data_IF_934299329315
#
_entry.id   IF_934299329315
#
_cell.length_a   1.000
_cell.length_b   1.000
_cell.length_c   1.000
_cell.angle_alpha   90.00
_cell.angle_beta   90.00
_cell.angle_gamma   90.00
#
_symmetry.space_group_name_H-M   'P 1'
#
loop_
_entity.id
_entity.type
_entity.pdbx_description
1 polymer ?
#
# COMPACT_ATOMS: atom_id res chain seq x y z
N UNK A 1 5.07 30.60 5.80
CA UNK A 1 4.23 29.31 5.12
C UNK A 1 3.10 29.79 6.13
N UNK A 2 1.73 29.27 5.69
CA UNK A 2 1.00 29.45 6.58
C UNK A 2 0.17 28.65 6.05
N UNK A 3 -0.64 27.49 7.18
CA UNK A 3 -1.23 26.21 7.23
C UNK A 3 -2.43 26.63 6.98
N UNK A 4 -3.26 26.05 6.76
CA UNK A 4 -5.25 26.62 6.88
C UNK A 4 -5.81 26.53 8.19
N UNK A 5 -5.13 25.98 8.80
CA UNK A 5 -5.16 26.08 10.50
C UNK A 5 -4.80 27.13 11.50
N UNK A 6 -4.23 28.45 10.95
CA UNK A 6 -3.52 29.10 11.23
C UNK A 6 -1.94 28.83 11.92
N UNK A 7 -1.66 28.10 11.67
CA UNK A 7 0.06 27.67 12.11
C UNK A 7 0.85 28.74 10.70
N UNK A 8 1.56 29.54 11.58
CA UNK A 8 2.40 29.80 10.71
C UNK A 8 3.89 28.92 11.18
N UNK A 9 4.64 28.93 9.47
CA UNK A 9 5.93 28.06 9.92
C UNK A 9 7.23 29.08 8.83
N UNK A 10 7.92 29.12 10.05
CA UNK A 10 9.16 29.80 9.60
C UNK A 10 10.34 28.98 9.49
N UNK A 11 11.45 29.64 8.45
CA UNK A 11 12.73 28.98 8.68
C UNK A 11 13.42 29.95 8.18
N UNK A 12 14.50 29.46 8.64
CA UNK A 12 16.18 30.30 9.17
C UNK A 12 16.83 30.29 8.81
N UNK A 13 17.69 30.50 7.45
CA UNK A 13 18.49 30.38 6.91
C UNK A 13 20.30 30.35 7.38
N UNK A 14 21.32 29.80 7.10
CA UNK A 14 22.47 30.22 7.59
C UNK A 14 23.00 31.69 6.67
N UNK A 15 24.34 31.88 6.73
CA UNK A 15 24.77 33.09 5.80
C UNK A 15 25.07 32.61 4.51
N UNK A 16 24.73 31.46 4.45
CA UNK A 16 25.37 30.66 3.08
C UNK A 16 23.67 30.46 2.09
N UNK A 17 22.60 31.13 3.00
CA UNK A 17 21.44 30.09 1.99
C UNK A 17 20.97 28.64 2.65
N UNK A 18 21.89 27.94 3.43
CA UNK A 18 20.90 26.81 3.80
C UNK A 18 20.36 26.85 5.05
N UNK A 19 19.42 25.83 4.85
CA UNK A 19 18.07 26.18 5.69
C UNK A 19 18.76 25.37 7.32
N UNK A 20 18.66 25.99 8.50
CA UNK A 20 19.15 26.11 9.65
C UNK A 20 18.37 25.79 10.77
N UNK A 21 17.27 26.32 10.55
CA UNK A 21 16.18 25.95 11.75
C UNK A 21 15.07 26.03 11.24
N UNK A 22 13.66 25.38 11.80
CA UNK A 22 12.79 25.67 11.30
C UNK A 22 11.81 25.23 12.60
N UNK A 23 10.45 26.38 12.71
CA UNK A 23 9.55 26.42 14.12
C UNK A 23 8.08 26.79 13.17
N UNK A 24 6.91 25.97 14.23
CA UNK A 24 6.02 26.50 13.76
C UNK A 24 5.04 27.02 14.73
N UNK A 25 4.58 28.38 14.88
CA UNK A 25 3.78 28.88 15.80
C UNK A 25 2.17 28.87 15.29
N UNK A 26 1.38 28.66 16.40
CA UNK A 26 -0.04 28.47 16.52
C UNK A 26 -0.64 28.99 17.87
N UNK A 27 -1.31 30.11 17.73
CA UNK A 27 -2.19 30.19 18.96
C UNK A 27 -1.26 30.63 20.21
N UNK A 28 0.24 31.65 19.64
CA UNK A 28 1.23 32.01 20.30
C UNK A 28 1.73 30.59 21.29
N UNK A 29 2.17 29.16 20.80
CA UNK A 29 2.79 28.37 20.96
C UNK A 29 3.86 27.98 19.90
N UNK A 30 4.87 27.57 20.22
CA UNK A 30 5.82 27.58 19.89
C UNK A 30 6.54 26.00 19.09
N UNK A 31 6.75 25.73 18.29
CA UNK A 31 7.04 24.23 18.32
C UNK A 31 8.39 24.04 17.28
N UNK A 32 9.30 23.55 17.93
CA UNK A 32 10.67 23.41 17.09
C UNK A 32 10.49 22.17 16.12
N UNK A 33 10.77 22.04 15.16
CA UNK A 33 10.59 21.07 14.20
C UNK A 33 11.96 20.51 14.16
N UNK A 34 13.07 21.67 13.32
CA UNK A 34 14.46 21.12 13.21
C UNK A 34 15.16 22.50 14.00
N UNK A 35 15.52 21.89 15.27
CA UNK A 35 16.23 22.81 16.29
C UNK A 35 17.24 23.23 15.75
N UNK A 36 18.32 22.25 14.59
CA UNK A 36 19.32 22.86 14.44
C UNK A 36 19.81 21.76 12.65
N UNK A 37 19.83 22.37 11.75
CA UNK A 37 20.60 21.47 10.10
C UNK A 37 21.94 22.18 10.50
N UNK A 38 22.28 21.47 10.10
CA UNK A 38 23.77 21.61 9.86
C UNK A 38 24.80 21.21 8.31
N UNK A 39 25.96 21.90 7.57
CA UNK A 39 26.40 21.41 6.76
C UNK A 39 27.95 21.51 6.69
N UNK A 40 28.81 20.42 5.91
CA UNK A 40 29.94 20.71 5.39
C UNK A 40 30.32 21.84 4.34
N UNK A 41 31.56 21.85 4.28
CA UNK A 41 32.36 22.94 3.26
C UNK A 41 32.07 22.73 1.64
N UNK A 42 30.93 21.47 1.39
CA UNK A 42 30.46 21.09 -0.13
C UNK A 42 28.90 21.54 0.35
N UNK A 43 28.54 21.89 1.15
CA UNK A 43 27.13 22.31 1.19
C UNK A 43 25.96 20.78 1.37
N UNK A 44 26.45 19.74 2.06
CA UNK A 44 25.92 18.38 2.37
C UNK A 44 25.88 18.22 3.38
N UNK A 45 24.56 17.47 3.86
CA UNK A 45 23.98 17.29 5.52
C UNK A 45 25.14 17.20 6.36
N UNK A 46 25.45 17.54 7.70
CA UNK A 46 26.38 17.17 8.17
C UNK A 46 25.60 16.85 9.05
N UNK A 47 25.33 17.47 9.99
CA UNK A 47 23.99 16.80 11.50
C UNK A 47 22.53 17.90 11.35
N UNK A 48 21.58 16.79 11.44
CA UNK A 48 20.34 17.38 12.14
C UNK A 48 20.04 17.06 13.27
N UNK A 49 19.52 17.92 13.77
CA UNK A 49 18.64 18.18 15.33
C UNK A 49 17.43 17.82 14.93
N UNK A 50 16.10 17.30 15.22
CA UNK A 50 14.96 17.22 15.12
C UNK A 50 14.29 17.96 16.21
N UNK A 51 13.07 18.81 16.29
CA UNK A 51 12.21 18.87 17.24
C UNK A 51 12.20 17.81 18.70
N UNK A 52 12.14 16.71 18.70
CA UNK A 52 11.99 15.54 19.57
C UNK A 52 13.26 15.12 19.96
N UNK A 53 14.35 16.06 19.74
CA UNK A 53 15.67 15.79 19.78
C UNK A 53 16.65 14.37 19.56
N UNK A 54 16.03 13.98 18.58
CA UNK A 54 16.63 13.15 18.16
C UNK A 54 18.09 13.62 16.65
N UNK A 55 18.93 12.98 17.17
CA UNK A 55 20.10 13.60 16.13
C UNK A 55 20.35 12.67 15.21
N UNK A 56 20.52 13.28 13.98
CA UNK A 56 21.29 12.77 12.62
C UNK A 56 22.57 13.18 12.48
N UNK A 57 23.93 12.51 12.31
CA UNK A 57 24.73 12.55 11.64
C UNK A 57 25.49 11.69 10.16
N UNK A 58 25.78 12.59 9.53
CA UNK A 58 26.49 12.15 8.16
C UNK A 58 27.96 12.48 7.86
N UNK A 59 28.17 10.57 7.54
CA UNK A 59 29.64 10.75 7.72
C UNK A 59 29.96 10.60 5.65
N UNK A 60 31.20 11.47 5.31
CA UNK A 60 31.01 11.52 3.59
C UNK A 60 32.24 11.22 3.54
N UNK A 61 32.56 10.35 2.03
CA UNK A 61 33.67 9.65 1.59
C UNK A 61 34.28 11.54 1.17
N UNK A 62 35.63 11.22 2.01
CA UNK A 62 36.63 12.58 1.42
C UNK A 62 36.63 12.82 0.52
N UNK A 63 36.74 11.87 -0.78
CA UNK A 63 37.07 12.10 -2.19
C UNK A 63 35.89 12.14 -3.04
N UNK A 64 35.40 10.93 -3.11
CA UNK A 64 33.71 10.99 -3.94
C UNK A 64 32.33 11.37 -3.37
N UNK A 65 32.52 12.38 -1.81
CA UNK A 65 31.74 12.83 -1.65
C UNK A 65 30.14 11.67 -1.34
N UNK A 66 30.18 10.79 -1.60
CA UNK A 66 29.44 9.63 -1.04
C UNK A 66 29.14 9.12 0.68
N UNK A 67 27.66 9.38 0.80
CA UNK A 67 27.29 8.62 2.55
C UNK A 67 27.99 7.18 2.46
N UNK A 68 28.79 7.40 3.64
CA UNK A 68 29.67 6.43 4.09
C UNK A 68 28.91 5.66 5.71
N UNK A 69 28.45 6.74 6.38
CA UNK A 69 27.70 6.38 7.58
C UNK A 69 26.57 7.37 7.87
N UNK A 70 25.30 6.92 8.31
CA UNK A 70 24.17 7.46 8.76
C UNK A 70 24.30 6.97 10.13
N UNK A 71 24.07 7.75 11.32
CA UNK A 71 24.22 7.67 12.82
C UNK A 71 22.77 8.12 13.16
N UNK A 72 21.91 7.70 13.81
CA UNK A 72 20.66 8.40 14.52
C UNK A 72 20.59 7.82 15.59
N UNK A 73 20.20 8.75 16.92
CA UNK A 73 20.53 8.49 17.77
C UNK A 73 19.49 9.51 18.92
N UNK A 74 18.48 9.16 19.73
CA UNK A 74 17.56 9.71 20.24
C UNK A 74 18.19 9.15 22.03
N UNK A 75 18.21 10.43 22.24
CA UNK A 75 19.22 11.02 23.63
C UNK A 75 20.24 9.54 23.72
N UNK A 76 20.50 8.56 24.53
CA UNK A 76 21.28 7.45 24.48
C UNK A 76 21.25 6.22 23.87
N UNK A 77 19.81 6.28 22.82
CA UNK A 77 19.48 5.44 22.35
C UNK A 77 20.03 5.26 20.98
N UNK A 78 20.54 4.56 20.06
CA UNK A 78 20.79 4.24 19.07
C UNK A 78 19.38 3.54 18.10
N UNK A 79 19.17 4.66 17.12
CA UNK A 79 17.83 4.23 16.21
C UNK A 79 18.17 3.50 14.60
N UNK A 80 19.78 3.95 14.23
CA UNK A 80 19.87 3.48 12.75
C UNK A 80 21.56 3.94 12.85
N UNK A 81 22.47 2.97 12.50
CA UNK A 81 23.65 3.19 12.70
C UNK A 81 24.22 2.21 11.20
N UNK A 82 23.95 2.75 10.07
CA UNK A 82 23.85 2.36 8.96
C UNK A 82 25.34 2.86 8.36
N UNK A 83 26.03 1.58 7.77
CA UNK A 83 27.64 1.97 6.63
C UNK A 83 27.11 1.73 5.31
N UNK A 84 27.80 2.31 4.26
CA UNK A 84 27.04 2.14 3.24
C UNK A 84 28.62 1.82 2.21
N UNK A 85 28.24 0.72 1.48
CA UNK A 85 29.69 0.22 0.74
C UNK A 85 29.23 0.52 -0.87
N UNK A 86 30.07 0.97 -1.49
CA UNK A 86 29.68 0.53 -2.84
C UNK A 86 31.17 0.71 -4.03
N UNK A 87 30.24 0.15 -5.14
CA UNK A 87 31.81 0.21 -6.13
C UNK A 87 32.38 1.49 -6.51
N UNK A 88 33.14 1.03 -7.52
CA UNK A 88 33.67 1.87 -8.34
C UNK A 88 33.29 3.38 -9.14
N UNK A 89 32.08 3.30 -9.56
CA UNK A 89 31.08 3.54 -10.90
C UNK A 89 30.08 4.01 -9.49
N UNK A 90 30.05 4.03 -8.13
CA UNK A 90 29.30 4.12 -7.43
C UNK A 90 27.42 3.57 -6.91
N UNK A 91 27.16 2.04 -7.48
CA UNK A 91 26.62 1.30 -6.98
C UNK A 91 26.67 1.17 -5.82
N UNK A 92 25.38 0.99 -4.88
CA UNK A 92 25.73 0.82 -4.10
C UNK A 92 25.57 -0.94 -3.78
N UNK A 93 26.73 -1.17 -2.98
CA UNK A 93 27.00 -2.92 -2.51
C UNK A 93 26.51 -3.48 -1.80
N UNK A 94 25.89 -2.12 -0.74
CA UNK A 94 25.73 -3.16 0.73
C UNK A 94 25.41 -1.78 1.49
N UNK A 95 24.74 -1.89 2.52
CA UNK A 95 24.26 -1.14 3.36
C UNK A 95 24.29 -2.34 5.08
N UNK A 96 25.12 -1.52 5.99
CA UNK A 96 24.93 -2.85 7.15
C UNK A 96 24.76 -1.48 8.17
N UNK A 97 23.87 -1.78 8.85
CA UNK A 97 22.92 -1.64 10.18
C UNK A 97 23.49 -2.14 11.88
N UNK A 98 24.23 -1.71 12.53
CA UNK A 98 24.86 -2.48 13.54
C UNK A 98 24.31 -2.28 15.37
N UNK A 99 22.62 -1.85 14.76
CA UNK A 99 22.07 -1.44 16.28
C UNK A 99 21.33 -2.12 16.93
N UNK A 100 22.07 -2.34 18.22
CA UNK A 100 21.44 -3.60 19.21
C UNK A 100 20.47 -3.92 19.20
N UNK A 101 19.97 -4.86 19.37
CA UNK A 101 18.42 -5.39 19.73
C UNK A 101 18.52 -4.57 20.94
N UNK A 102 17.11 -3.86 21.13
CA UNK A 102 16.30 -3.14 22.10
C UNK A 102 15.18 -4.08 22.83
N UNK A 103 15.15 -4.20 24.21
CA UNK A 103 13.83 -4.59 24.41
C UNK A 103 12.42 -4.00 24.52
N UNK A 104 11.53 -4.56 24.43
CA UNK A 104 9.72 -3.76 23.95
C UNK A 104 10.72 -2.65 22.83
N UNK A 105 11.66 -2.49 21.72
CA UNK A 105 10.82 -1.21 20.99
C UNK A 105 12.14 -2.04 19.90
N UNK A 106 11.75 -0.81 18.81
CA UNK A 106 12.51 -1.11 17.36
C UNK A 106 14.14 -1.24 17.30
N UNK A 107 14.86 -1.74 17.30
CA UNK A 107 16.16 -2.05 17.01
C UNK A 107 16.30 -3.66 16.72
N UNK A 108 17.95 -3.87 16.37
CA UNK A 108 18.14 -4.81 15.82
C UNK A 108 19.44 -4.69 14.45
N UNK A 109 19.91 -5.61 15.01
CA UNK A 109 20.87 -5.61 13.56
C UNK A 109 19.87 -5.46 12.31
N UNK A 110 20.46 -5.04 10.96
CA UNK A 110 20.47 -5.66 9.80
C UNK A 110 21.47 -5.14 8.38
N UNK A 111 21.63 -6.22 7.87
CA UNK A 111 22.50 -6.12 6.97
C UNK A 111 21.90 -6.86 5.01
N UNK A 112 22.42 -5.72 4.18
CA UNK A 112 22.31 -5.97 2.89
C UNK A 112 22.93 -5.67 2.06
N UNK A 113 23.18 -6.85 0.88
CA UNK A 113 24.09 -6.80 0.22
C UNK A 113 23.47 -6.65 -1.46
N UNK A 114 24.01 -6.15 -2.50
CA UNK A 114 23.94 -6.06 -4.06
C UNK A 114 24.99 -6.24 -4.48
N UNK A 115 24.49 -7.08 -5.72
CA UNK A 115 25.17 -7.24 -6.85
C UNK A 115 24.55 -6.75 -8.02
N UNK A 116 25.52 -6.47 -9.24
CA UNK A 116 24.95 -5.75 -10.32
C UNK A 116 25.03 -6.22 -11.74
N UNK A 117 24.65 -6.59 -12.83
CA UNK A 117 25.33 -6.78 -13.93
C UNK A 117 26.15 -5.85 -14.70
N UNK A 118 26.54 -6.21 -15.88
CA UNK A 118 26.99 -5.43 -16.72
C UNK A 118 26.73 -4.07 -17.09
N UNK A 119 25.50 -4.15 -16.65
CA UNK A 119 24.33 -3.04 -17.12
C UNK A 119 24.44 -2.31 -15.86
N UNK A 120 24.58 -2.67 -14.71
CA UNK A 120 24.40 -1.75 -13.28
C UNK A 120 22.75 -1.79 -13.63
N UNK A 121 22.20 -2.73 -13.78
CA UNK A 121 21.07 -3.60 -13.20
C UNK A 121 21.09 -4.35 -12.11
N UNK A 122 20.23 -4.56 -10.86
CA UNK A 122 20.33 -5.43 -10.50
C UNK A 122 19.97 -6.67 -10.59
N UNK A 123 21.15 -7.46 -9.86
CA UNK A 123 21.22 -8.83 -10.33
C UNK A 123 20.67 -9.32 -9.16
N UNK A 124 21.56 -9.36 -7.94
CA UNK A 124 21.11 -10.31 -6.89
C UNK A 124 20.76 -9.30 -5.69
N UNK A 125 20.28 -9.31 -4.27
CA UNK A 125 20.22 -8.47 -3.51
C UNK A 125 20.27 -9.79 -2.35
N UNK A 126 20.65 -9.54 -1.44
CA UNK A 126 20.73 -10.56 0.22
C UNK A 126 20.30 -9.41 1.18
N UNK A 127 19.77 -9.80 2.02
CA UNK A 127 19.45 -8.82 3.15
C UNK A 127 18.85 -10.36 4.49
N UNK A 128 19.61 -9.59 5.56
CA UNK A 128 19.25 -9.76 7.07
C UNK A 128 18.63 -8.96 7.80
N UNK A 129 18.08 -9.41 8.90
CA UNK A 129 17.30 -8.74 9.80
C UNK A 129 17.70 -9.59 11.27
N UNK A 130 17.83 -9.32 12.39
CA UNK A 130 18.09 -9.73 13.68
C UNK A 130 17.26 -9.09 14.75
N UNK A 131 15.87 -8.99 15.17
CA UNK A 131 15.21 -8.22 16.12
C UNK A 131 14.98 -8.68 17.59
N UNK A 132 14.46 -8.04 18.22
CA UNK A 132 14.25 -9.15 19.27
C UNK A 132 12.70 -10.19 18.95
N UNK A 133 11.91 -9.57 18.07
CA UNK A 133 10.86 -10.54 18.18
C UNK A 133 11.06 -11.20 16.81
N UNK A 134 11.97 -10.76 15.54
CA UNK A 134 11.37 -11.06 14.18
C UNK A 134 12.87 -11.28 13.77
N UNK A 135 13.13 -12.50 13.75
CA UNK A 135 14.33 -12.76 12.36
C UNK A 135 13.60 -12.55 11.23
N UNK A 136 14.76 -12.22 10.00
CA UNK A 136 14.10 -12.21 8.67
C UNK A 136 15.46 -12.83 7.72
N UNK A 137 15.63 -13.05 6.78
CA UNK A 137 16.52 -13.22 6.00
C UNK A 137 15.85 -13.60 4.43
N UNK A 138 16.46 -12.50 3.46
CA UNK A 138 15.91 -12.97 2.12
C UNK A 138 17.14 -13.15 0.89
N UNK A 139 17.01 -13.78 0.12
CA UNK A 139 17.70 -13.62 -1.16
C UNK A 139 16.74 -13.56 -2.42
N UNK A 140 16.94 -12.48 -2.85
CA UNK A 140 16.61 -12.33 -4.33
C UNK A 140 17.28 -12.61 -5.76
N UNK A 141 17.04 -12.90 -6.57
CA UNK A 141 17.44 -13.28 -8.24
C UNK A 141 16.67 -12.47 -9.15
N UNK A 142 17.40 -11.89 -9.89
CA UNK A 142 16.52 -10.66 -10.80
C UNK A 142 16.90 -11.52 -12.11
N UNK A 143 16.61 -11.64 -13.51
CA UNK A 143 16.99 -11.91 -14.81
C UNK A 143 16.02 -10.76 -15.71
N UNK A 144 17.13 -10.12 -16.71
CA UNK A 144 16.54 -9.48 -17.39
C UNK A 144 16.71 -10.35 -19.06
N UNK A 145 15.74 -9.86 -19.83
CA UNK A 145 16.45 -10.44 -21.29
C UNK A 145 17.21 -8.63 -22.00
N UNK A 146 17.36 -8.82 -23.20
CA UNK A 146 18.12 -7.92 -23.85
C UNK A 146 17.93 -6.89 -24.41
N UNK A 147 16.16 -6.21 -24.12
CA UNK A 147 15.45 -5.15 -24.23
C UNK A 147 15.51 -4.81 -22.70
N UNK A 148 15.97 -5.21 -21.72
CA UNK A 148 16.53 -4.83 -20.41
C UNK A 148 14.50 -4.74 -19.27
N UNK A 149 14.02 -6.18 -20.04
CA UNK A 149 12.71 -5.99 -19.37
C UNK A 149 12.92 -7.40 -18.70
N UNK A 150 12.60 -7.41 -17.03
CA UNK A 150 12.61 -8.10 -16.29
C UNK A 150 12.14 -9.23 -16.78
N UNK A 151 12.97 -10.14 -16.97
CA UNK A 151 11.76 -12.15 -17.13
C UNK A 151 11.70 -12.73 -16.02
N UNK A 152 12.41 -12.67 -15.04
CA UNK A 152 12.34 -13.45 -13.84
C UNK A 152 12.35 -12.20 -12.66
N UNK A 153 11.63 -12.80 -11.53
CA UNK A 153 11.96 -12.13 -10.60
C UNK A 153 11.67 -13.41 -9.08
N UNK A 154 13.03 -13.74 -8.68
CA UNK A 154 13.21 -14.78 -7.26
C UNK A 154 12.83 -14.16 -6.07
N UNK A 155 12.38 -14.39 -5.10
CA UNK A 155 12.25 -13.92 -3.89
C UNK A 155 12.40 -15.26 -3.14
N UNK A 156 13.14 -15.76 -2.39
CA UNK A 156 13.33 -16.24 -0.95
C UNK A 156 13.69 -15.57 -0.12
N UNK A 157 12.26 -15.70 0.80
CA UNK A 157 12.25 -14.93 2.06
C UNK A 157 11.78 -15.89 2.91
N UNK A 158 12.33 -15.81 4.34
CA UNK A 158 11.97 -16.33 5.52
C UNK A 158 12.02 -15.47 6.76
N UNK A 159 10.74 -15.27 7.60
CA UNK A 159 10.54 -14.86 8.96
C UNK A 159 10.39 -15.81 9.64
N UNK A 160 11.55 -15.48 11.06
CA UNK A 160 10.90 -16.78 11.83
C UNK A 160 10.52 -18.10 11.54
N UNK A 161 11.66 -18.29 10.65
CA UNK A 161 11.58 -20.01 9.91
C UNK A 161 10.13 -19.92 9.01
N UNK A 162 9.13 -18.86 8.84
CA UNK A 162 8.58 -19.40 8.33
C UNK A 162 8.86 -18.54 6.47
N UNK A 163 8.98 -19.46 5.21
CA UNK A 163 9.18 -18.90 4.35
C UNK A 163 7.48 -18.03 3.92
N UNK A 164 8.29 -16.85 3.16
CA UNK A 164 6.93 -15.71 2.79
C UNK A 164 8.02 -15.13 1.16
N UNK A 165 8.46 -15.92 0.59
CA UNK A 165 8.99 -15.89 -0.56
C UNK A 165 8.17 -16.04 -1.97
N UNK A 166 8.11 -15.94 -3.28
CA UNK A 166 7.87 -16.01 -4.36
C UNK A 166 8.74 -16.21 -5.31
N UNK A 167 8.19 -16.87 -6.55
CA UNK A 167 9.01 -17.00 -7.86
C UNK A 167 8.33 -16.29 -8.91
N UNK A 168 8.35 -14.77 -9.49
CA UNK A 168 7.46 -14.56 -10.56
C UNK A 168 8.33 -14.75 -12.42
N UNK A 169 7.58 -15.16 -12.84
CA UNK A 169 8.02 -15.27 -14.59
C UNK A 169 7.06 -13.94 -15.08
N UNK A 170 8.06 -13.55 -15.82
CA UNK A 170 7.42 -12.39 -17.00
C UNK A 170 7.04 -12.49 -18.33
N UNK A 171 6.33 -12.49 -19.21
CA UNK A 171 6.18 -13.15 -20.06
C UNK A 171 5.88 -11.46 -21.28
N UNK A 172 6.17 -11.52 -22.76
CA UNK A 172 5.91 -10.85 -23.21
C UNK A 172 5.35 -11.09 -24.37
N UNK A 173 4.14 -11.56 -24.87
CA UNK A 173 3.80 -12.34 -25.76
C UNK A 173 3.01 -11.25 -26.67
N UNK A 174 2.78 -9.95 -26.32
CA UNK A 174 1.79 -8.88 -27.08
C UNK A 174 2.60 -8.27 -28.20
N UNK A 175 2.05 -8.21 -29.15
CA UNK A 175 3.48 -7.52 -30.69
C UNK A 175 3.00 -6.19 -30.42
N UNK A 176 1.84 -5.85 -30.32
CA UNK A 176 1.81 -4.42 -30.24
C UNK A 176 2.25 -3.35 -28.81
N UNK A 177 2.74 -4.24 -28.22
CA UNK A 177 3.60 -3.80 -26.64
C UNK A 177 4.61 -4.87 -26.08
N UNK A 178 5.70 -4.85 -26.67
CA UNK A 178 6.22 -6.06 -26.66
C UNK A 178 7.18 -5.35 -25.80
N UNK A 179 7.40 -4.13 -24.90
CA UNK A 179 8.06 -4.08 -23.49
C UNK A 179 6.79 -4.37 -22.24
N UNK A 180 5.66 -4.51 -22.53
CA UNK A 180 4.63 -4.38 -21.68
C UNK A 180 4.75 -5.68 -21.18
N UNK A 181 4.55 -6.38 -20.04
CA UNK A 181 4.17 -7.43 -19.80
C UNK A 181 2.95 -8.14 -19.96
N UNK A 182 2.54 -9.40 -20.68
CA UNK A 182 1.73 -10.01 -21.11
C UNK A 182 0.70 -10.71 -19.99
N UNK A 183 1.76 -11.52 -19.25
CA UNK A 183 1.76 -12.25 -18.81
C UNK A 183 2.46 -12.32 -17.39
N UNK A 184 2.07 -12.52 -15.85
CA UNK A 184 2.98 -12.92 -14.88
C UNK A 184 2.43 -14.27 -13.70
N UNK A 185 3.49 -15.25 -14.21
CA UNK A 185 3.60 -16.40 -13.74
C UNK A 185 3.68 -16.63 -12.57
N UNK A 186 2.92 -17.08 -11.06
CA UNK A 186 3.62 -17.19 -9.74
C UNK A 186 3.64 -18.25 -9.24
N UNK A 187 4.55 -19.07 -8.74
CA UNK A 187 4.94 -20.19 -8.29
C UNK A 187 3.83 -20.76 -7.02
N UNK A 188 3.44 -21.90 -7.92
CA UNK A 188 2.30 -22.38 -6.52
C UNK A 188 0.84 -21.32 -6.53
N UNK A 189 0.68 -20.89 -7.53
CA UNK A 189 -0.54 -20.24 -8.16
C UNK A 189 -1.17 -21.06 -9.67
N UNK A 190 -1.98 -21.33 -9.23
CA UNK A 190 -3.03 -22.28 -10.63
C UNK A 190 -2.67 -21.78 -11.70
N UNK A 191 -3.28 -20.45 -12.11
CA UNK A 191 -3.60 -19.44 -13.50
C UNK A 191 -2.06 -18.41 -13.17
N UNK A 192 -2.27 -17.64 -14.23
CA UNK A 192 -1.01 -16.37 -14.37
C UNK A 192 -2.23 -15.33 -14.21
N UNK A 193 -1.46 -13.96 -13.96
CA UNK A 193 -2.18 -12.38 -14.09
C UNK A 193 -1.89 -12.51 -15.67
N UNK A 194 -2.73 -12.48 -16.25
CA UNK A 194 -2.98 -11.50 -17.56
C UNK A 194 -3.10 -10.17 -17.89
N UNK A 195 -2.61 -9.12 -18.74
CA UNK A 195 -2.65 -8.02 -18.73
C UNK A 195 -3.43 -7.46 -20.33
N UNK A 196 -4.46 -6.75 -20.77
CA UNK A 196 -4.43 -6.03 -21.23
C UNK A 196 -4.10 -4.39 -21.53
N UNK A 197 -3.45 -4.00 -23.01
CA UNK A 197 -3.49 -2.80 -22.72
C UNK A 197 -4.43 -2.01 -23.91
N UNK A 198 -4.32 -0.89 -24.13
CA UNK A 198 -4.86 0.26 -24.93
C UNK A 198 -3.42 0.65 -25.58
N UNK A 199 -4.10 1.28 -26.94
CA UNK A 199 -3.13 1.25 -27.98
C UNK A 199 -2.05 2.83 -27.54
N UNK A 200 -2.14 3.24 -26.69
CA UNK A 200 -1.44 3.90 -26.02
C UNK A 200 -0.13 3.00 -24.95
N UNK A 201 -0.33 1.39 -24.97
CA UNK A 201 0.59 1.00 -23.91
C UNK A 201 -0.19 1.43 -22.32
N UNK A 202 -1.04 1.41 -22.34
CA UNK A 202 -1.70 1.70 -20.79
C UNK A 202 -2.35 0.40 -20.30
N UNK A 203 -1.71 -0.19 -19.23
CA UNK A 203 -3.26 -1.37 -18.92
C UNK A 203 -4.51 -0.98 -18.37
N UNK A 204 -5.41 -1.71 -18.80
CA UNK A 204 -6.85 -1.67 -18.81
C UNK A 204 -7.96 -2.13 -17.94
N UNK A 205 -6.76 -3.72 -18.00
CA UNK A 205 -7.12 -4.56 -17.42
C UNK A 205 -5.96 -5.67 -16.31
N UNK A 206 -5.95 -6.68 -15.62
CA UNK A 206 -5.70 -7.71 -15.75
C UNK A 206 -6.35 -8.55 -14.92
N UNK A 207 -6.63 -9.84 -15.23
CA UNK A 207 -7.03 -11.45 -14.56
C UNK A 207 -6.22 -12.23 -13.66
N UNK A 208 -6.40 -12.49 -12.78
CA UNK A 208 -5.59 -13.57 -12.13
C UNK A 208 -6.23 -14.09 -11.26
N UNK A 209 -6.36 -15.62 -10.87
CA UNK A 209 -6.40 -16.40 -10.14
C UNK A 209 -7.53 -15.57 -8.59
N UNK A 210 -8.65 -15.93 -8.65
CA UNK A 210 -9.71 -15.03 -8.27
C UNK A 210 -9.78 -13.53 -7.63
N UNK A 211 -9.40 -13.20 -8.81
CA UNK A 211 -8.60 -11.37 -8.33
C UNK A 211 -8.81 -11.14 -10.04
N UNK A 212 -9.68 -9.89 -9.94
CA UNK A 212 -9.29 -8.66 -11.62
C UNK A 212 -9.01 -7.68 -11.48
N UNK A 213 -8.66 -6.94 -11.81
CA UNK A 213 -8.62 -5.35 -11.99
C UNK A 213 -8.74 -4.68 -13.04
N UNK A 214 -9.72 -4.09 -13.02
CA UNK A 214 -10.23 -2.73 -13.95
C UNK A 214 -9.64 -1.39 -14.24
N UNK A 215 -8.88 -0.92 -15.36
CA UNK A 215 -8.48 0.40 -15.14
C UNK A 215 -8.79 1.22 -16.10
N UNK A 216 -9.51 2.31 -15.58
CA UNK A 216 -9.84 3.63 -17.00
C UNK A 216 -9.17 4.53 -17.03
N UNK A 217 -9.41 5.06 -18.13
CA UNK A 217 -8.06 6.69 -18.21
C UNK A 217 -9.36 7.93 -18.75
N UNK A 218 -9.17 9.28 -18.86
CA UNK A 218 -9.32 10.34 -19.50
C UNK A 218 -8.64 10.24 -20.72
N UNK A 219 -9.35 11.48 -21.04
CA UNK A 219 -8.53 11.39 -22.80
C UNK A 219 -7.42 12.47 -22.35
N UNK A 220 -6.77 12.34 -21.21
CA UNK A 220 -5.43 12.89 -21.00
C UNK A 220 -4.10 12.05 -20.83
N UNK A 221 -4.90 10.71 -20.79
CA UNK A 221 -4.32 9.78 -20.72
C UNK A 221 -4.03 9.02 -18.91
N UNK A 222 -4.85 9.88 -18.14
CA UNK A 222 -4.61 10.01 -16.70
C UNK A 222 -5.13 8.75 -16.18
N UNK A 223 -4.95 7.84 -15.10
CA UNK A 223 -5.83 6.72 -14.81
C UNK A 223 -6.60 7.68 -13.98
N UNK A 224 -8.07 7.36 -14.06
CA UNK A 224 -9.43 7.87 -13.33
C UNK A 224 -9.92 7.04 -12.52
N UNK A 225 -9.85 6.07 -12.67
CA UNK A 225 -10.48 4.73 -12.57
C UNK A 225 -10.27 3.29 -12.02
N UNK A 226 -10.20 2.80 -10.58
CA UNK A 226 -9.73 1.29 -10.43
C UNK A 226 -11.24 0.89 -10.30
N UNK A 227 -11.08 -0.36 -10.66
CA UNK A 227 -12.15 -1.47 -9.99
C UNK A 227 -11.11 -2.69 -9.40
N UNK A 228 -11.04 -2.90 -8.44
CA UNK A 228 -10.70 -4.31 -7.54
C UNK A 228 -11.37 -5.36 -6.85
N UNK A 229 -11.92 -6.15 -7.91
CA UNK A 229 -13.27 -7.25 -7.17
C UNK A 229 -14.47 -6.65 -6.89
N UNK A 230 -14.44 -5.18 -7.51
CA UNK A 230 -16.15 -5.19 -6.80
C UNK A 230 -15.93 -4.33 -6.26
N UNK A 231 -14.24 -3.37 -5.43
CA UNK A 231 -13.74 -2.36 -4.68
C UNK A 231 -13.85 -1.08 -5.63
N UNK A 232 -14.33 0.10 -5.63
CA UNK A 232 -14.09 1.18 -7.25
C UNK A 232 -12.53 2.49 -6.05
N UNK A 233 -11.91 2.79 -7.01
CA UNK A 233 -11.28 3.72 -6.68
C UNK A 233 -11.37 4.71 -7.90
N UNK A 234 -11.59 6.18 -7.62
CA UNK A 234 -11.47 7.22 -8.28
C UNK A 234 -10.55 8.42 -7.86
N UNK A 235 -10.22 8.94 -8.79
CA UNK A 235 -9.06 9.64 -8.92
C UNK A 235 -9.62 11.51 -9.68
N UNK A 236 -9.26 12.30 -9.12
CA UNK A 236 -9.42 13.70 -9.98
C UNK A 236 -7.86 14.21 -9.99
N UNK A 237 -7.87 14.64 -11.07
CA UNK A 237 -6.48 15.75 -11.21
C UNK A 237 -6.73 17.16 -11.50
N UNK A 238 -6.31 18.12 -11.17
CA UNK A 238 -6.12 19.54 -11.78
C UNK A 238 -5.50 19.37 -13.13
N UNK A 239 -5.81 20.90 -13.64
CA UNK A 239 -5.13 21.16 -14.88
C UNK A 239 -3.95 21.06 -14.79
N UNK A 240 -3.20 20.88 -13.81
CA UNK A 240 -1.52 20.63 -14.53
C UNK A 240 -1.38 18.99 -14.77
N UNK A 241 -2.40 17.92 -13.99
CA UNK A 241 -2.11 16.47 -13.67
C UNK A 241 -2.33 16.47 -12.77
N UNK A 242 -1.85 17.10 -11.17
CA UNK A 242 -1.66 16.80 -10.46
C UNK A 242 -3.10 16.25 -9.19
N UNK A 243 -2.82 14.89 -8.20
CA UNK A 243 -4.27 14.32 -8.10
C UNK A 243 -4.58 15.35 -7.03
N UNK A 244 -5.84 16.18 -7.30
CA UNK A 244 -6.71 16.71 -6.12
C UNK A 244 -7.48 15.71 -5.54
N UNK A 245 -8.21 14.59 -5.51
CA UNK A 245 -9.05 14.16 -4.96
C UNK A 245 -8.76 12.79 -5.23
N UNK A 246 -8.90 11.57 -4.37
CA UNK A 246 -9.03 10.29 -4.19
C UNK A 246 -10.60 9.94 -3.65
N UNK A 247 -11.06 9.00 -4.28
CA UNK A 247 -12.34 8.33 -3.56
C UNK A 247 -12.15 6.56 -3.09
N UNK A 248 -12.63 5.97 -2.42
CA UNK A 248 -12.95 4.72 -2.94
C UNK A 248 -13.89 4.19 -1.78
N UNK A 249 -14.55 2.85 -2.32
CA UNK A 249 -15.29 1.70 -1.86
C UNK A 249 -15.86 1.10 -2.55
N UNK A 250 -17.19 0.36 -1.83
CA UNK A 250 -17.42 -0.89 -2.93
C UNK A 250 -19.17 -0.63 -3.22
N UNK A 251 -18.77 -0.77 -4.58
CA UNK A 251 -20.32 -1.10 -5.38
C UNK A 251 -21.02 -1.79 -4.38
N UNK A 252 -22.24 -0.91 -4.70
CA UNK A 252 -23.59 -1.56 -3.90
C UNK A 252 -24.48 -1.19 -5.26
N UNK A 253 -25.43 -2.40 -5.41
CA UNK A 253 -25.95 -2.00 -6.61
C UNK A 253 -27.35 -2.18 -5.69
N UNK A 254 -28.19 -1.04 -6.49
CA UNK A 254 -30.14 -1.08 -6.37
C UNK A 254 -30.40 -1.93 -7.27
N UNK A 255 -31.09 -2.76 -7.48
CA UNK A 255 -31.84 -3.55 -8.61
C UNK A 255 -33.52 -3.29 -8.43
N UNK A 256 -34.00 -2.73 -9.43
CA UNK A 256 -35.37 -2.54 -9.44
C UNK A 256 -36.19 -3.69 -10.48
N UNK A 257 -36.85 -4.36 -10.06
CA UNK A 257 -36.96 -5.47 -11.16
C UNK A 257 -36.02 -5.89 -11.99
N UNK A 258 -35.09 -6.73 -11.46
CA UNK A 258 -34.00 -7.07 -12.11
C UNK A 258 -33.09 -6.82 -13.06
N UNK A 259 -33.42 -4.88 -13.15
CA UNK A 259 -32.64 -4.08 -14.06
C UNK A 259 -32.38 -3.04 -12.50
N UNK A 260 -31.03 -2.82 -13.22
CA UNK A 260 -29.59 -1.88 -12.40
C UNK A 260 -30.29 -0.98 -12.15
N UNK A 261 -30.94 -0.38 -11.16
CA UNK A 261 -31.12 1.14 -10.74
C UNK A 261 -30.68 2.30 -10.48
N UNK A 262 -29.53 1.94 -9.59
CA UNK A 262 -28.58 2.75 -9.14
C UNK A 262 -27.38 2.25 -8.87
N UNK A 263 -25.98 2.83 -9.11
CA UNK A 263 -24.68 2.31 -8.32
C UNK A 263 -24.46 3.63 -6.89
N UNK A 264 -23.91 3.26 -6.15
CA UNK A 264 -24.10 4.18 -5.20
C UNK A 264 -22.71 4.79 -4.90
N UNK A 265 -22.69 6.30 -4.81
CA UNK A 265 -21.14 6.76 -5.02
C UNK A 265 -20.93 6.97 -3.69
N UNK A 266 -19.76 6.75 -3.29
CA UNK A 266 -18.46 6.98 -2.45
C UNK A 266 -18.18 8.02 -1.98
N UNK A 267 -19.07 9.41 -1.02
CA UNK A 267 -18.80 10.27 -0.50
C UNK A 267 -18.12 10.84 0.61
N UNK A 268 -17.71 9.18 1.46
CA UNK A 268 -17.70 9.53 2.69
C UNK A 268 -15.94 8.53 2.48
N UNK A 269 -15.51 8.52 2.16
CA UNK A 269 -14.37 7.85 1.85
C UNK A 269 -12.79 8.37 0.87
N UNK A 270 -13.22 9.71 1.10
CA UNK A 270 -12.52 10.55 0.10
C UNK A 270 -11.17 10.80 0.65
N UNK A 271 -10.07 10.94 -0.08
CA UNK A 271 -9.30 12.12 0.70
C UNK A 271 -8.51 13.32 -0.42
N UNK A 272 -9.27 14.34 -0.18
CA UNK A 272 -8.57 15.61 -0.61
C UNK A 272 -6.96 16.48 -0.71
N UNK A 273 -6.00 16.21 -1.62
CA UNK A 273 -4.89 16.91 -1.85
C UNK A 273 -5.11 18.19 -2.29
N UNK A 274 -5.51 19.20 -1.08
CA UNK A 274 -5.57 20.52 -0.99
C UNK A 274 -3.74 21.37 -1.73
N UNK A 275 -3.08 20.73 -1.13
CA UNK A 275 -1.96 21.07 -1.60
C UNK A 275 -0.62 20.20 -0.80
N UNK A 276 0.48 19.89 -2.04
CA UNK A 276 1.74 19.31 -0.80
C UNK A 276 1.95 18.87 0.47
N UNK A 277 1.53 20.15 0.97
CA UNK A 277 1.48 20.55 2.31
C UNK A 277 0.18 20.00 3.26
N UNK A 278 -1.06 19.69 2.63
CA UNK A 278 -2.40 19.52 2.92
C UNK A 278 -3.10 18.34 2.71
N UNK A 279 -3.65 17.82 3.41
CA UNK A 279 -5.00 16.60 2.98
C UNK A 279 -5.83 16.56 3.55
N UNK A 280 -6.69 16.77 3.14
CA UNK A 280 -8.08 16.80 3.56
C UNK A 280 -8.46 14.71 4.01
N UNK A 281 -9.16 14.96 4.80
CA UNK A 281 -10.00 13.61 4.43
C UNK A 281 -11.18 13.14 5.34
N UNK A 282 -12.30 12.43 5.33
CA UNK A 282 -13.56 12.66 6.28
C UNK A 282 -13.28 13.03 8.09
N UNK A 283 -13.56 13.95 8.05
CA UNK A 283 -13.13 14.25 9.65
C UNK A 283 -11.90 14.18 9.81
N UNK A 284 -10.62 14.49 9.16
CA UNK A 284 -9.72 14.38 9.14
C UNK A 284 -8.63 15.64 8.38
N UNK A 285 -7.33 15.99 8.69
CA UNK A 285 -6.60 16.51 8.01
C UNK A 285 -5.52 16.33 8.51
N UNK A 286 -3.75 16.57 7.64
CA UNK A 286 -2.87 15.96 7.53
C UNK A 286 -1.95 17.17 7.20
N UNK A 287 -1.23 17.97 8.22
CA UNK A 287 -0.01 18.76 7.49
C UNK A 287 1.11 17.87 7.52
N UNK A 288 1.91 18.42 6.60
CA UNK A 288 2.71 17.76 5.87
C UNK A 288 4.07 18.32 6.50
N UNK A 289 5.13 18.69 6.65
CA UNK A 289 6.31 20.09 7.07
C UNK A 289 7.33 19.21 6.04
N UNK A 290 7.91 20.16 5.82
CA UNK A 290 8.95 20.43 4.22
C UNK A 290 10.35 20.66 5.03
N UNK A 291 11.95 20.19 4.83
CA UNK A 291 12.98 21.05 4.45
C UNK A 291 13.65 20.59 3.04
N UNK A 292 13.25 21.65 2.16
CA UNK A 292 13.33 22.13 1.01
C UNK A 292 12.11 20.69 0.35
N UNK A 293 12.63 19.83 -0.64
CA UNK A 293 11.96 18.58 -0.80
C UNK A 293 11.37 17.47 0.30
N UNK A 294 12.40 17.38 1.57
CA UNK A 294 12.38 16.22 2.18
C UNK A 294 11.20 16.61 3.22
N UNK A 295 9.93 15.41 3.30
CA UNK A 295 9.77 15.57 4.17
C UNK A 295 9.95 15.05 5.71
N UNK A 296 9.75 15.79 6.47
CA UNK A 296 10.53 15.79 7.89
C UNK A 296 9.17 15.06 8.82
N UNK A 297 8.08 15.51 9.02
CA UNK A 297 7.42 14.93 9.84
C UNK A 297 5.69 15.42 9.38
N UNK A 298 4.39 14.68 9.76
CA UNK A 298 3.16 15.28 9.78
C UNK A 298 1.92 14.75 11.26
N UNK A 299 1.36 16.10 10.68
CA UNK A 299 0.71 15.95 12.42
C UNK A 299 -1.06 15.91 11.45
N UNK A 300 -1.55 15.26 12.66
CA UNK A 300 -3.40 14.77 11.85
C UNK A 300 -3.48 15.49 12.77
N UNK A 301 -4.12 16.10 12.39
CA UNK A 301 -5.85 17.00 13.12
C UNK A 301 -7.60 16.62 13.02
N UNK A 302 -7.84 17.00 13.42
CA UNK A 302 -9.45 16.08 13.46
C UNK A 302 -9.86 17.79 13.22
N UNK A 303 -11.13 17.87 12.06
CA UNK A 303 -11.61 18.91 12.10
C UNK A 303 -12.71 18.55 10.48
N UNK A 304 -13.86 18.94 10.68
CA UNK A 304 -14.76 19.57 9.17
C UNK A 304 -14.55 20.71 8.83
N UNK A 305 -13.95 20.66 7.34
CA UNK A 305 -13.56 21.50 6.24
C UNK A 305 -15.02 21.87 6.07
N UNK A 306 -15.70 23.20 5.97
CA UNK A 306 -17.16 23.06 4.79
C UNK A 306 -16.46 23.34 3.18
N UNK A 307 -17.24 21.98 2.98
CA UNK A 307 -16.75 21.98 1.25
C UNK A 307 -17.76 23.11 0.85
N UNK A 308 -17.08 24.23 -0.01
CA UNK A 308 -17.84 25.10 -0.24
C UNK A 308 -17.87 24.43 -1.74
N UNK A 309 -19.56 24.03 -1.97
CA UNK A 309 -19.98 23.22 -2.62
C UNK A 309 -19.18 22.23 -2.53
N UNK A 310 -20.23 21.11 -3.07
CA UNK A 310 -20.06 19.29 -3.74
C UNK A 310 -19.17 19.70 -4.41
N UNK A 311 -17.77 19.18 -4.33
CA UNK A 311 -16.88 18.53 -5.39
C UNK A 311 -16.85 17.71 -6.26
N UNK A 312 -17.81 18.26 -7.17
CA UNK A 312 -18.42 17.56 -8.31
C UNK A 312 -17.39 17.76 -9.26
N UNK A 313 -16.20 16.75 -8.96
CA UNK A 313 -15.33 16.54 -10.12
C UNK A 313 -16.25 15.56 -10.84
N UNK A 314 -16.59 16.26 -11.94
CA UNK A 314 -17.41 15.03 -13.11
C UNK A 314 -18.55 14.37 -12.29
N UNK A 315 -19.50 14.80 -11.26
CA UNK A 315 -20.43 13.47 -10.33
C UNK A 315 -21.27 12.75 -11.13
N UNK A 316 -21.45 13.22 -13.05
CA UNK A 316 -22.32 12.37 -14.08
C UNK A 316 -21.19 11.75 -14.18
N UNK A 317 -19.95 12.16 -14.57
CA UNK A 317 -18.97 11.26 -14.81
C UNK A 317 -18.37 9.97 -14.05
N UNK A 318 -18.19 10.01 -12.98
CA UNK A 318 -18.06 8.90 -12.12
C UNK A 318 -19.15 8.31 -12.06
N UNK A 319 -20.39 8.55 -11.88
CA UNK A 319 -21.66 7.61 -11.59
C UNK A 319 -21.78 6.59 -12.94
N UNK A 320 -21.65 7.76 -14.29
CA UNK A 320 -21.26 6.60 -15.53
C UNK A 320 -20.25 5.29 -15.26
N UNK A 321 -19.56 5.91 -15.08
CA UNK A 321 -17.86 5.33 -15.04
C UNK A 321 -17.91 4.39 -13.94
N UNK A 322 -18.92 4.20 -13.12
CA UNK A 322 -18.71 3.36 -12.00
C UNK A 322 -20.25 2.44 -12.69
N UNK A 323 -21.00 2.48 -13.12
CA UNK A 323 -21.80 1.82 -14.15
C UNK A 323 -20.97 1.26 -15.20
N UNK A 324 -20.26 1.50 -15.47
CA UNK A 324 -19.72 1.03 -16.80
C UNK A 324 -18.61 -0.26 -16.38
N UNK A 325 -18.23 0.21 -15.00
CA UNK A 325 -17.14 -1.25 -14.18
C UNK A 325 -18.02 -1.63 -13.48
N UNK A 326 -18.97 -1.63 -13.36
CA UNK A 326 -20.16 -2.42 -13.03
C UNK A 326 -20.53 -3.32 -13.80
N UNK A 327 -21.38 -2.70 -15.27
CA UNK A 327 -21.05 -4.01 -16.22
C UNK A 327 -20.25 -4.67 -16.83
N UNK A 328 -19.31 -4.21 -16.99
CA UNK A 328 -18.15 -5.00 -17.01
C UNK A 328 -17.98 -6.66 -15.84
N UNK A 329 -18.25 -5.83 -14.42
CA UNK A 329 -17.92 -7.18 -13.61
C UNK A 329 -18.97 -7.93 -13.82
N UNK A 330 -20.43 -7.70 -14.01
CA UNK A 330 -21.18 -8.67 -14.25
C UNK A 330 -21.06 -9.56 -15.41
N UNK A 331 -20.32 -8.79 -16.79
CA UNK A 331 -20.19 -9.58 -17.62
C UNK A 331 -19.01 -10.58 -17.56
N UNK A 332 -17.92 -10.56 -16.94
CA UNK A 332 -17.07 -11.10 -16.07
C UNK A 332 -17.56 -12.12 -15.17
N UNK A 333 -18.27 -12.12 -14.22
CA UNK A 333 -19.13 -12.92 -13.69
C UNK A 333 -19.90 -13.79 -14.26
N UNK A 334 -20.11 -13.42 -15.69
CA UNK A 334 -21.43 -14.39 -16.15
C UNK A 334 -20.44 -15.40 -16.78
N UNK A 335 -19.06 -14.95 -17.56
CA UNK A 335 -17.96 -15.53 -18.66
C UNK A 335 -17.76 -16.73 -17.35
N UNK A 336 -17.70 -16.49 -16.21
CA UNK A 336 -17.18 -17.54 -15.36
C UNK A 336 -17.98 -18.65 -14.95
N UNK A 337 -19.63 -18.67 -15.72
CA UNK A 337 -20.49 -19.32 -15.30
C UNK A 337 -20.78 -19.68 -14.23
N UNK A 338 -20.36 -18.65 -12.81
CA UNK A 338 -20.83 -18.94 -11.51
C UNK A 338 -22.40 -18.86 -11.45
N UNK A 339 -23.35 -20.28 -10.64
CA UNK A 339 -24.36 -19.82 -10.52
C UNK A 339 -24.90 -18.95 -9.22
N UNK A 340 -26.51 -18.46 -9.61
CA UNK A 340 -26.57 -17.60 -8.43
C UNK A 340 -25.78 -18.65 -7.20
N UNK A 341 -25.60 -17.88 -6.38
CA UNK A 341 -25.35 -18.41 -4.50
C UNK A 341 -24.12 -19.13 -4.39
N UNK A 342 -24.50 -20.01 -3.33
CA UNK A 342 -22.81 -19.27 -2.13
C UNK A 342 -21.77 -19.17 -2.69
N UNK A 343 -20.83 -18.18 -1.99
CA UNK A 343 -19.70 -17.63 -2.56
C UNK A 343 -18.77 -18.32 -2.52
N UNK A 344 -17.92 -18.50 -3.65
CA UNK A 344 -16.22 -18.48 -3.75
C UNK A 344 -15.25 -17.48 -3.36
N UNK A 345 -16.06 -16.14 -3.25
CA UNK A 345 -15.42 -15.10 -2.53
C UNK A 345 -16.30 -13.98 -1.91
N UNK A 346 -16.37 -13.49 -1.17
CA UNK A 346 -17.55 -12.28 -0.34
C UNK A 346 -17.71 -11.51 -1.54
N UNK A 347 -19.26 -11.57 -1.78
CA UNK A 347 -19.96 -10.25 -2.06
C UNK A 347 -19.83 -10.34 -3.77
N UNK A 348 -19.60 -11.15 -4.32
CA UNK A 348 -19.93 -11.24 -5.71
C UNK A 348 -20.90 -12.25 -6.32
N UNK A 349 -22.63 -11.68 -6.93
CA UNK A 349 -23.11 -12.75 -7.52
C UNK A 349 -23.45 -12.31 -8.71
N UNK A 350 -23.84 -13.51 -9.52
CA UNK A 350 -24.91 -13.55 -11.06
C UNK A 350 -26.17 -13.30 -10.76
N UNK A 351 -26.59 -12.35 -11.18
CA UNK A 351 -28.09 -12.20 -11.11
C UNK A 351 -28.32 -13.35 -12.02
N UNK A 352 -29.86 -13.74 -11.67
CA UNK A 352 -30.75 -14.66 -12.33
C UNK A 352 -31.07 -14.35 -13.96
N UNK A 353 -31.21 -12.85 -14.08
CA UNK A 353 -31.20 -12.46 -15.51
C UNK A 353 -29.97 -12.49 -16.23
N UNK A 354 -28.77 -12.72 -15.45
CA UNK A 354 -27.48 -12.94 -16.14
C UNK A 354 -27.24 -14.31 -16.43
N UNK A 355 -28.31 -15.49 -15.77
CA UNK A 355 -27.35 -16.88 -16.09
C UNK A 355 -29.12 -17.35 -16.81
N UNK A 356 -30.05 -16.67 -16.33
CA UNK A 356 -31.56 -17.52 -17.15
C UNK A 356 -31.39 -19.01 -15.94
N UNK A 357 -30.49 -19.02 -14.96
CA UNK A 357 -31.10 -19.58 -14.02
C UNK A 357 -31.82 -18.98 -12.86
N UNK A 358 -33.02 -19.46 -11.49
CA UNK A 358 -33.39 -18.69 -10.72
C UNK A 358 -32.49 -18.72 -9.43
N UNK A 359 -32.76 -17.92 -8.79
CA UNK A 359 -31.94 -18.02 -7.28
C UNK A 359 -32.20 -19.53 -7.06
N UNK A 360 -31.01 -20.22 -6.10
CA UNK A 360 -30.82 -21.31 -5.49
C UNK A 360 -32.10 -20.94 -4.31
N UNK A 361 -33.19 -21.50 -4.58
CA UNK A 361 -34.29 -21.42 -3.10
C UNK A 361 -33.17 -22.46 -1.97
N UNK A 362 -33.19 -21.27 -0.94
CA UNK A 362 -32.58 -22.03 0.48
C UNK A 362 -33.44 -23.07 0.83
N UNK A 363 -33.08 -23.95 1.09
CA UNK A 363 -33.79 -25.67 1.41
C UNK A 363 -35.01 -24.87 2.44
N UNK A 364 -36.01 -24.93 2.46
CA UNK A 364 -37.05 -24.84 3.15
C UNK A 364 -36.48 -25.19 4.20
N UNK A 365 -36.22 -24.36 5.34
CA UNK A 365 -36.21 -24.91 6.99
C UNK A 365 -36.92 -23.91 7.48
N UNK A 366 -37.91 -24.64 8.51
CA UNK A 366 -38.78 -23.65 8.86
C UNK A 366 -38.10 -22.95 10.09
N UNK A 367 -38.69 -21.68 10.60
CA UNK A 367 -38.39 -20.66 10.59
C UNK A 367 -37.87 -20.80 12.23
N UNK A 368 -38.10 -21.39 12.71
CA UNK A 368 -38.23 -21.72 14.22
C UNK A 368 -37.00 -23.40 14.76
N UNK A 369 -36.44 -23.65 13.98
CA UNK A 369 -35.44 -24.44 14.05
C UNK A 369 -34.28 -23.57 14.65
N UNK A 370 -34.00 -24.13 15.93
CA UNK A 370 -32.65 -23.09 17.07
C UNK A 370 -30.83 -23.26 15.32
N UNK A 371 -30.31 -22.27 15.69
CA UNK A 371 -29.17 -21.57 14.59
C UNK A 371 -27.92 -22.13 15.60
N UNK A 372 -28.02 -23.75 16.28
CA UNK A 372 -26.53 -23.69 16.81
C UNK A 372 -25.70 -24.87 15.92
N UNK A 373 -24.71 -24.97 15.59
CA UNK A 373 -23.50 -25.52 15.16
C UNK A 373 -23.63 -27.05 14.62
N UNK A 374 -23.62 -27.81 13.83
CA UNK A 374 -23.99 -29.13 13.57
C UNK A 374 -23.01 -29.84 15.20
N UNK A 375 -23.59 -30.84 15.14
CA UNK A 375 -22.98 -31.85 16.19
C UNK A 375 -21.53 -32.67 15.13
N UNK A 376 -20.84 -32.51 16.28
CA UNK A 376 -19.30 -33.13 15.57
C UNK A 376 -18.26 -31.69 15.25
N UNK A 377 -18.76 -30.54 15.47
CA UNK A 377 -17.49 -29.90 14.93
C UNK A 377 -17.07 -28.77 16.37
N UNK A 378 -15.88 -28.88 16.66
CA UNK A 378 -15.15 -28.30 17.64
C UNK A 378 -15.59 -27.12 18.48
N UNK A 379 -16.26 -27.46 19.57
CA UNK A 379 -17.27 -26.07 20.29
C UNK A 379 -16.09 -25.71 20.99
N UNK A 380 -16.12 -24.10 21.77
CA UNK A 380 -15.25 -23.87 22.60
C UNK A 380 -15.86 -24.57 23.64
N UNK A 381 -14.40 -24.75 24.98
CA UNK A 381 -14.78 -25.81 26.12
C UNK A 381 -15.89 -24.33 27.49
N UNK A 382 -16.78 -25.07 27.58
CA UNK A 382 -17.67 -24.30 28.09
C UNK A 382 -17.27 -24.78 29.75
N UNK A 383 -16.42 -23.69 30.27
CA UNK A 383 -16.11 -23.68 31.70
C UNK A 383 -17.26 -23.37 33.04
N UNK A 384 -17.34 -24.58 33.41
CA UNK A 384 -18.37 -24.31 34.77
C UNK A 384 -18.23 -23.30 35.49
N UNK A 385 -18.96 -22.42 36.11
CA UNK A 385 -18.83 -21.72 37.17
C UNK A 385 -18.65 -22.33 38.66
N UNK A 386 -17.85 -21.56 39.45
CA UNK A 386 -17.42 -22.63 40.34
C UNK A 386 -18.50 -22.88 41.45
N UNK A 387 -19.27 -23.69 41.28
CA UNK A 387 -20.01 -24.50 42.54
C UNK A 387 -20.57 -25.75 41.96
N UNK A 388 -20.38 -26.08 40.60
CA UNK A 388 -21.55 -27.41 39.99
C UNK A 388 -20.39 -28.37 39.68
N UNK A 389 -20.83 -29.67 40.03
CA UNK A 389 -20.16 -31.53 40.30
C UNK A 389 -20.32 -31.59 38.88
N UNK A 390 -19.16 -32.61 38.42
CA UNK A 390 -19.39 -32.73 37.30
C UNK A 390 -20.30 -34.24 36.83
N UNK A 391 -20.76 -33.91 35.77
CA UNK A 391 -21.56 -35.37 35.72
C UNK A 391 -20.44 -36.03 33.95
N UNK A 392 -21.10 -37.31 33.87
CA UNK A 392 -20.70 -38.46 33.46
C UNK A 392 -20.16 -38.77 31.97
N UNK A 393 -18.96 -39.21 31.52
CA UNK A 393 -18.13 -39.51 30.47
C UNK A 393 -18.93 -40.84 29.71
N UNK A 394 -19.64 -40.53 28.48
CA UNK A 394 -20.10 -41.67 27.74
C UNK A 394 -19.69 -41.62 26.55
N UNK A 395 -19.27 -41.99 25.35
CA UNK A 395 -18.48 -43.24 25.45
C UNK A 395 -18.11 -43.72 23.73
N UNK A 396 -17.13 -43.74 23.44
CA UNK A 396 -17.29 -44.03 21.82
C UNK A 396 -17.94 -45.24 21.58
N UNK A 397 -18.64 -45.67 20.15
CA UNK A 397 -19.08 -46.29 19.18
C UNK A 397 -18.43 -46.69 17.66
N UNK A 398 -17.02 -47.15 17.55
CA UNK A 398 -16.94 -47.95 16.63
C UNK A 398 -18.26 -48.04 15.18
N UNK A 399 -17.89 -47.57 13.78
CA UNK A 399 -17.91 -48.34 12.75
C UNK A 399 -17.25 -47.18 11.60
#
# INVERSE_FOLDING_TARGET
MIYPDGEVLTYTYNRAGNLQKMQGTKENQAYDYIKQLAYDEFEQRKYLKYGNDTQTHYTYDTTLRRLQQLNVNSGNRAIINNTYTYDLVGNVLGIKNTVPIIANSLGGSSQQTYQYDDLYRLKTATGSYNGENNQAAYTLAMRYNNMHNIVSKELQHEVNGTPKGYKLAYEYNNTQHPNAPSGITEDGKPEPRIYEYDGNGNPTQYLEFNNFRKMTRDEENRLMGINDNGRMHLYTYDHTGERVLKSSGDTQNVSINGAQAASINHFDNYTGYVSPYFVISKGKFTKHYFEGAGRITSKIGQGTFAQPTKITAGGLNYAQLSTEQQQWLDDYVRNLGLPPGPPTQQGLYASPAATGQPYPSPPKQNTNQNQETPEGWPRQPVFNAPSNVPGPLYSLAIL
#
